data_IF_405653570052
#
_entry.id   IF_405653570052
#
_cell.length_a   1.000
_cell.length_b   1.000
_cell.length_c   1.000
_cell.angle_alpha   90.00
_cell.angle_beta   90.00
_cell.angle_gamma   90.00
#
_symmetry.space_group_name_H-M   'P 1'
#
loop_
_entity.id
_entity.type
_entity.pdbx_description
1 polymer ?
#
# COMPACT_ATOMS: atom_id res chain seq x y z
N UNK A 1 -23.37 1.99 12.53
CA UNK A 1 -22.33 1.98 13.59
C UNK A 1 -22.10 0.85 13.54
N UNK A 2 -19.88 0.79 13.72
CA UNK A 2 -19.82 -0.62 13.96
C UNK A 2 -19.31 -0.36 15.33
N UNK A 3 -19.96 -1.84 16.01
CA UNK A 3 -19.25 -1.86 17.30
C UNK A 3 -18.01 -2.16 17.60
N UNK A 4 -17.48 -1.49 18.23
CA UNK A 4 -15.47 -1.21 18.21
C UNK A 4 -15.71 -2.66 19.19
N UNK A 5 -14.60 -3.60 17.81
CA UNK A 5 -14.30 -4.92 18.55
C UNK A 5 -13.39 -5.20 19.62
N UNK A 6 -12.69 -4.26 19.95
CA UNK A 6 -11.76 -4.10 21.48
C UNK A 6 -12.86 -4.44 22.42
N UNK A 7 -13.92 -4.36 22.75
CA UNK A 7 -14.63 -4.45 23.71
C UNK A 7 -14.86 -6.04 24.23
N UNK A 8 -15.07 -7.18 23.21
CA UNK A 8 -15.20 -8.15 23.47
C UNK A 8 -13.92 -9.69 23.70
N UNK A 9 -12.93 -8.53 23.15
CA UNK A 9 -11.49 -9.08 23.43
C UNK A 9 -11.06 -9.35 25.17
N UNK A 10 -11.34 -8.04 25.39
CA UNK A 10 -10.90 -8.48 26.87
C UNK A 10 -11.45 -9.21 27.78
N UNK A 11 -12.78 -9.22 27.78
CA UNK A 11 -13.95 -10.49 28.72
C UNK A 11 -12.96 -11.61 28.15
N UNK A 12 -13.14 -12.53 26.90
CA UNK A 12 -12.23 -13.97 26.51
C UNK A 12 -11.23 -13.95 27.43
N UNK A 13 -10.37 -13.39 27.25
CA UNK A 13 -8.88 -12.82 27.70
C UNK A 13 -8.80 -13.79 29.05
N UNK A 14 -9.43 -12.34 30.00
CA UNK A 14 -9.94 -12.31 31.56
C UNK A 14 -10.53 -13.92 31.51
N UNK A 15 -11.67 -14.40 30.66
CA UNK A 15 -12.15 -16.01 31.44
C UNK A 15 -11.01 -16.90 30.92
N UNK A 16 -10.23 -16.94 30.34
CA UNK A 16 -9.15 -17.87 29.88
C UNK A 16 -8.24 -17.75 31.21
N UNK A 17 -7.48 -16.76 31.53
CA UNK A 17 -6.89 -16.92 32.71
C UNK A 17 -7.52 -16.73 34.05
N UNK A 18 -8.77 -16.97 34.24
CA UNK A 18 -9.57 -17.81 35.33
C UNK A 18 -9.16 -19.08 35.21
N UNK A 19 -9.66 -19.56 33.95
CA UNK A 19 -9.95 -21.28 34.05
C UNK A 19 -8.21 -21.71 34.00
N UNK A 20 -7.37 -21.01 33.31
CA UNK A 20 -5.75 -21.69 33.92
C UNK A 20 -5.31 -21.67 34.92
N UNK A 21 -5.83 -20.49 35.90
CA UNK A 21 -5.49 -20.04 37.00
C UNK A 21 -6.13 -21.13 37.80
N UNK A 22 -7.18 -21.27 37.43
CA UNK A 22 -8.05 -22.32 37.98
C UNK A 22 -7.74 -24.04 38.20
N UNK A 23 -7.07 -24.13 37.00
CA UNK A 23 -6.65 -25.34 36.54
C UNK A 23 -5.20 -25.92 37.66
N UNK A 24 -4.26 -24.65 37.09
CA UNK A 24 -2.88 -24.60 38.09
C UNK A 24 -3.22 -24.71 39.37
N UNK A 25 -4.09 -23.80 40.26
CA UNK A 25 -4.75 -24.35 41.89
C UNK A 25 -4.35 -25.72 41.93
N UNK A 26 -5.67 -26.34 41.04
CA UNK A 26 -6.11 -27.40 41.03
C UNK A 26 -4.99 -28.73 40.84
N UNK A 27 -4.31 -28.47 39.79
CA UNK A 27 -3.30 -29.10 39.91
C UNK A 27 -1.79 -28.94 40.91
N UNK A 28 -1.78 -27.79 41.21
CA UNK A 28 -0.42 -28.14 42.83
C UNK A 28 -1.29 -28.35 44.25
N UNK A 29 -2.67 -28.22 44.24
CA UNK A 29 -3.48 -28.94 45.33
C UNK A 29 -3.23 -30.61 44.93
N UNK A 30 -3.20 -30.70 43.73
CA UNK A 30 -3.46 -32.39 43.72
C UNK A 30 -1.63 -33.35 44.19
N UNK A 31 -1.16 -31.97 43.48
CA UNK A 31 0.67 -32.68 43.35
C UNK A 31 0.86 -32.32 45.23
N UNK A 32 0.40 -31.25 45.93
CA UNK A 32 0.64 -31.22 47.42
C UNK A 32 0.42 -32.37 48.01
N UNK A 33 -0.87 -32.64 48.04
CA UNK A 33 -1.49 -34.10 48.72
C UNK A 33 -1.16 -35.69 48.45
N UNK A 34 -0.68 -35.22 46.86
CA UNK A 34 0.00 -36.70 46.44
C UNK A 34 1.74 -36.56 47.25
N UNK A 35 2.11 -35.44 47.21
CA UNK A 35 3.76 -35.66 48.23
C UNK A 35 3.23 -35.53 49.37
N UNK A 36 2.88 -34.98 50.19
CA UNK A 36 2.54 -35.04 51.33
C UNK A 36 2.18 -36.70 52.02
N UNK A 37 1.06 -37.28 50.98
CA UNK A 37 0.38 -38.45 51.27
C UNK A 37 1.35 -39.42 51.16
N UNK A 38 2.55 -39.19 49.90
CA UNK A 38 3.64 -40.41 50.02
C UNK A 38 4.72 -39.89 50.74
N UNK A 39 5.04 -38.83 51.46
CA UNK A 39 6.34 -38.50 52.15
C UNK A 39 6.38 -39.47 53.16
N UNK A 40 5.45 -40.03 54.25
CA UNK A 40 6.00 -40.29 55.27
C UNK A 40 7.01 -41.58 55.00
N UNK A 41 6.45 -43.04 53.61
CA UNK A 41 7.07 -43.28 53.13
C UNK A 41 8.17 -43.58 52.41
N UNK A 42 8.41 -42.53 52.15
CA UNK A 42 9.76 -41.94 51.35
C UNK A 42 10.73 -41.92 52.15
N UNK A 43 10.32 -40.68 53.31
CA UNK A 43 11.39 -40.76 54.48
C UNK A 43 12.03 -41.92 55.77
N UNK A 44 11.14 -42.94 55.86
CA UNK A 44 11.11 -44.43 56.34
C UNK A 44 12.04 -45.24 55.58
N UNK A 45 11.82 -45.19 53.65
CA UNK A 45 12.79 -45.53 53.29
C UNK A 45 14.22 -45.40 53.14
N UNK A 46 14.07 -44.42 52.97
CA UNK A 46 15.44 -43.68 53.03
C UNK A 46 16.57 -43.54 53.69
N UNK A 47 15.89 -43.11 55.02
CA UNK A 47 16.53 -42.57 56.61
C UNK A 47 16.25 -43.71 57.56
N UNK A 48 15.52 -44.24 56.91
CA UNK A 48 15.27 -45.48 58.44
C UNK A 48 14.10 -44.55 59.25
N UNK A 49 14.01 -43.35 58.93
CA UNK A 49 13.45 -42.49 60.71
C UNK A 49 12.38 -41.62 59.56
N UNK A 50 11.43 -40.83 60.72
CA UNK A 50 10.25 -40.02 59.80
C UNK A 50 11.07 -38.78 60.15
N UNK A 51 11.78 -38.11 59.23
CA UNK A 51 12.17 -36.54 59.16
C UNK A 51 11.36 -35.67 58.23
N UNK A 52 10.67 -35.18 59.04
CA UNK A 52 9.83 -34.06 58.44
C UNK A 52 10.47 -32.93 58.22
N UNK A 53 11.06 -32.87 58.61
CA UNK A 53 12.36 -31.45 57.95
C UNK A 53 12.90 -31.70 56.50
N UNK A 54 12.97 -32.94 55.82
CA UNK A 54 13.42 -33.21 54.49
C UNK A 54 12.11 -32.47 53.35
N UNK A 55 10.81 -32.36 54.22
CA UNK A 55 10.04 -32.16 53.24
C UNK A 55 9.98 -30.74 53.07
N UNK A 56 10.74 -29.64 53.96
CA UNK A 56 11.35 -28.04 53.42
C UNK A 56 11.96 -27.97 52.25
N UNK A 57 12.92 -28.96 52.38
CA UNK A 57 13.89 -28.78 51.48
C UNK A 57 13.55 -29.90 49.97
N UNK A 58 12.39 -30.68 49.89
CA UNK A 58 11.81 -30.91 48.99
C UNK A 58 10.67 -30.10 48.33
N UNK A 59 10.08 -29.43 49.01
CA UNK A 59 9.19 -28.40 48.88
C UNK A 59 9.73 -27.10 47.97
N UNK A 60 10.86 -27.04 48.45
CA UNK A 60 11.77 -25.75 47.89
C UNK A 60 12.44 -26.04 46.42
N UNK A 61 12.56 -27.11 46.28
CA UNK A 61 13.32 -27.77 45.12
C UNK A 61 12.21 -27.85 43.85
N UNK A 62 11.26 -28.46 44.16
CA UNK A 62 9.71 -28.11 43.49
C UNK A 62 9.32 -26.92 43.07
N UNK A 63 8.87 -26.26 44.05
CA UNK A 63 8.89 -24.68 43.58
C UNK A 63 10.06 -23.98 42.98
N UNK A 64 10.94 -24.27 43.39
CA UNK A 64 12.10 -23.62 42.12
C UNK A 64 11.91 -24.29 40.65
N UNK A 65 11.86 -25.40 40.76
CA UNK A 65 11.68 -26.02 39.77
C UNK A 65 10.43 -25.58 38.95
N UNK A 66 9.09 -25.35 39.78
CA UNK A 66 8.15 -25.07 38.63
C UNK A 66 8.16 -23.30 38.70
N UNK A 67 8.86 -22.38 39.42
CA UNK A 67 9.44 -21.12 39.14
C UNK A 67 9.48 -21.20 37.75
N UNK A 68 10.94 -21.94 37.70
CA UNK A 68 12.05 -22.04 36.62
C UNK A 68 11.52 -22.59 35.11
N UNK A 69 10.48 -23.38 35.19
CA UNK A 69 9.57 -24.23 34.34
C UNK A 69 8.55 -22.90 33.69
N UNK A 70 8.22 -22.50 34.40
CA UNK A 70 7.16 -21.30 34.51
C UNK A 70 7.85 -20.27 33.38
N UNK A 71 9.35 -19.17 34.19
CA UNK A 71 9.94 -18.41 33.17
C UNK A 71 9.95 -18.74 31.91
N UNK A 72 10.75 -20.45 31.68
CA UNK A 72 10.86 -20.68 30.63
C UNK A 72 9.76 -21.30 29.17
N UNK A 73 8.83 -21.35 30.17
CA UNK A 73 7.55 -21.36 29.45
C UNK A 73 6.92 -20.41 28.83
N UNK A 74 7.22 -18.90 29.98
CA UNK A 74 6.72 -17.68 29.45
C UNK A 74 7.55 -16.91 28.37
N UNK A 75 8.85 -17.48 28.46
CA UNK A 75 9.82 -16.63 27.59
C UNK A 75 9.57 -17.28 26.04
N UNK A 76 9.68 -18.86 25.64
CA UNK A 76 9.23 -19.31 24.94
C UNK A 76 7.92 -18.99 24.17
N UNK A 77 7.08 -19.08 24.58
CA UNK A 77 5.84 -18.30 24.52
C UNK A 77 6.03 -16.88 24.04
N UNK A 78 6.80 -16.14 24.75
CA UNK A 78 6.93 -15.10 24.22
C UNK A 78 7.99 -14.39 23.03
N UNK A 79 9.16 -15.31 22.88
CA UNK A 79 9.75 -15.31 21.56
C UNK A 79 9.21 -16.24 20.20
N UNK A 80 8.09 -17.11 20.49
CA UNK A 80 7.51 -17.34 19.10
C UNK A 80 6.27 -16.64 19.44
N UNK A 81 5.90 -15.78 19.54
CA UNK A 81 4.76 -14.45 19.32
C UNK A 81 5.79 -13.62 19.16
N UNK A 82 6.32 -13.35 19.91
CA UNK A 82 7.44 -12.09 18.85
C UNK A 82 7.74 -12.55 17.09
N UNK A 83 8.07 -14.06 17.03
CA UNK A 83 8.63 -13.94 15.82
C UNK A 83 7.77 -14.34 14.82
N UNK A 84 6.38 -15.36 15.51
CA UNK A 84 4.98 -14.82 14.77
C UNK A 84 4.99 -13.21 13.73
N UNK A 85 4.57 -12.24 15.19
CA UNK A 85 4.29 -10.88 14.65
C UNK A 85 5.63 -10.38 13.20
N UNK A 86 6.79 -10.46 13.58
CA UNK A 86 7.46 -10.49 12.84
C UNK A 86 7.43 -10.98 11.26
N UNK A 87 7.19 -12.04 11.40
CA UNK A 87 6.43 -13.21 9.99
C UNK A 87 5.42 -12.48 9.79
N UNK A 88 4.24 -11.92 10.07
CA UNK A 88 3.72 -11.41 9.52
C UNK A 88 3.72 -9.80 9.03
N UNK A 89 4.77 -9.38 9.49
CA UNK A 89 5.04 -7.98 8.97
C UNK A 89 6.01 -7.94 7.98
N UNK A 90 6.71 -8.93 8.03
CA UNK A 90 7.56 -9.35 6.69
C UNK A 90 6.46 -10.12 5.74
N UNK A 91 5.59 -10.78 5.49
CA UNK A 91 4.10 -10.91 4.59
C UNK A 91 3.69 -9.54 4.32
N UNK A 92 2.94 -9.12 5.32
CA UNK A 92 2.76 -7.83 4.58
C UNK A 92 3.65 -6.71 3.60
N UNK A 93 4.58 -6.41 4.02
CA UNK A 93 5.85 -6.19 3.37
C UNK A 93 5.84 -6.37 1.74
N UNK A 94 5.56 -7.71 2.12
CA UNK A 94 6.00 -8.32 0.61
C UNK A 94 4.85 -8.51 -0.48
N UNK A 95 3.40 -8.37 0.24
CA UNK A 95 2.39 -8.14 -0.34
C UNK A 95 2.20 -6.99 -0.99
N UNK A 96 2.77 -5.87 -0.23
CA UNK A 96 2.46 -4.58 -0.45
C UNK A 96 3.83 -4.07 -1.51
N UNK A 97 5.03 -4.48 -1.50
CA UNK A 97 5.66 -4.92 -2.45
C UNK A 97 6.09 -5.07 -3.85
N UNK A 98 4.87 -6.40 -4.11
CA UNK A 98 4.11 -7.28 -4.96
C UNK A 98 3.31 -6.61 -5.27
N UNK A 99 2.48 -6.29 -5.04
CA UNK A 99 1.36 -4.69 -5.47
C UNK A 99 2.35 -3.61 -6.03
N UNK A 100 2.66 -2.87 -5.40
CA UNK A 100 3.49 -1.77 -5.54
C UNK A 100 3.96 -2.45 -7.32
N UNK A 101 4.58 -3.24 -7.26
CA UNK A 101 5.41 -3.78 -8.55
C UNK A 101 4.26 -4.21 -9.76
N UNK A 102 2.98 -4.89 -8.81
CA UNK A 102 2.27 -4.94 -10.18
C UNK A 102 1.64 -3.86 -10.60
N UNK A 103 1.45 -2.88 -9.85
CA UNK A 103 1.19 -1.57 -10.05
C UNK A 103 2.01 -0.88 -11.37
N UNK A 104 3.16 -0.71 -10.84
CA UNK A 104 4.44 -0.15 -11.97
C UNK A 104 3.86 -0.74 -12.82
N UNK A 105 4.46 -2.36 -13.04
CA UNK A 105 4.06 -3.27 -14.27
C UNK A 105 2.59 -2.82 -15.21
N UNK A 106 1.54 -2.49 -14.56
CA UNK A 106 0.39 -2.30 -15.47
C UNK A 106 0.14 -0.91 -15.89
N UNK A 107 0.99 0.37 -15.30
CA UNK A 107 1.20 1.60 -15.64
C UNK A 107 2.20 1.60 -17.02
N UNK A 108 3.14 0.93 -16.84
CA UNK A 108 4.26 1.33 -17.75
C UNK A 108 3.63 -0.12 -19.21
N UNK A 109 3.33 -1.31 -18.68
CA UNK A 109 2.77 -1.45 -19.87
C UNK A 109 1.25 -0.85 -20.73
N UNK A 110 0.79 -0.14 -20.34
CA UNK A 110 -0.58 0.91 -20.54
C UNK A 110 0.35 2.37 -21.10
N UNK A 111 1.58 2.99 -20.71
CA UNK A 111 2.05 3.97 -21.15
C UNK A 111 2.99 3.32 -22.48
N UNK A 112 3.44 2.61 -23.01
CA UNK A 112 4.21 2.28 -23.42
C UNK A 112 3.62 1.51 -24.69
N UNK A 113 2.58 1.11 -24.39
CA UNK A 113 1.41 0.15 -25.32
C UNK A 113 1.69 1.03 -27.26
N UNK A 114 1.89 0.47 -28.16
CA UNK A 114 2.14 1.76 -29.17
C UNK A 114 1.13 2.25 -29.26
N UNK A 115 0.05 2.10 -29.25
CA UNK A 115 -1.45 2.96 -29.60
C UNK A 115 -1.32 4.22 -28.64
N UNK A 116 -1.03 4.03 -27.61
CA UNK A 116 -0.68 5.09 -26.57
C UNK A 116 0.76 6.05 -26.76
N UNK A 117 1.70 5.42 -27.19
CA UNK A 117 2.84 6.21 -28.06
C UNK A 117 2.52 7.30 -29.00
N UNK A 118 1.89 6.30 -30.12
CA UNK A 118 1.70 7.36 -31.49
C UNK A 118 0.72 8.22 -30.83
N UNK A 119 -0.39 7.87 -30.25
CA UNK A 119 -1.23 9.09 -29.72
C UNK A 119 -0.59 10.48 -29.04
N UNK A 120 0.40 10.20 -28.29
CA UNK A 120 1.28 11.45 -27.43
C UNK A 120 2.16 11.74 -28.52
N UNK A 121 2.82 10.72 -29.65
CA UNK A 121 3.20 11.25 -30.18
C UNK A 121 2.59 12.58 -31.11
N UNK A 122 1.25 11.69 -31.85
CA UNK A 122 0.47 12.79 -32.47
C UNK A 122 0.43 14.19 -31.64
N UNK A 123 -0.07 13.69 -30.57
CA UNK A 123 -0.15 15.64 -30.06
C UNK A 123 0.79 15.93 -29.60
N UNK A 124 2.07 15.61 -29.66
CA UNK A 124 3.37 16.53 -29.43
C UNK A 124 3.83 16.95 -30.54
N UNK A 125 3.53 16.67 -32.13
CA UNK A 125 3.96 16.66 -33.10
C UNK A 125 2.42 18.12 -33.80
N UNK A 126 1.47 17.70 -33.22
CA UNK A 126 -0.12 18.57 -33.94
C UNK A 126 -0.53 19.72 -32.75
N UNK A 127 -0.23 19.70 -32.01
CA UNK A 127 -0.85 20.47 -30.71
C UNK A 127 0.49 21.19 -30.00
N UNK A 128 0.13 22.80 -30.22
CA UNK A 128 1.40 23.62 -29.49
C UNK A 128 1.17 24.15 -28.32
N UNK A 129 2.04 24.48 -27.85
CA UNK A 129 1.69 24.78 -26.11
C UNK A 129 1.00 26.07 -26.21
N UNK A 130 0.39 26.10 -25.53
CA UNK A 130 -1.05 27.77 -25.00
C UNK A 130 0.54 28.76 -24.74
N UNK A 131 0.65 29.77 -25.27
CA UNK A 131 1.18 31.02 -24.67
C UNK A 131 0.74 31.82 -23.37
N UNK A 132 1.49 32.09 -22.47
CA UNK A 132 0.61 32.56 -21.37
C UNK A 132 -0.34 34.10 -21.65
N UNK A 133 0.44 34.76 -22.36
CA UNK A 133 -0.62 35.67 -23.23
C UNK A 133 -1.96 35.68 -23.44
N UNK A 134 -1.74 34.26 -24.74
CA UNK A 134 -1.84 33.81 -26.13
C UNK A 134 -3.62 33.88 -25.17
N UNK A 135 -5.03 34.21 -25.84
CA UNK A 135 -6.17 33.92 -25.23
C UNK A 135 -6.72 32.92 -26.02
N UNK A 136 -7.14 32.15 -25.12
CA UNK A 136 -7.89 30.80 -24.83
C UNK A 136 -8.38 30.29 -26.14
N UNK A 137 -9.57 31.28 -26.15
CA UNK A 137 -10.86 30.57 -26.98
C UNK A 137 -9.89 30.72 -28.20
N UNK A 138 -9.28 31.82 -29.12
CA UNK A 138 -8.49 31.45 -30.31
C UNK A 138 -7.85 30.69 -30.20
N UNK A 139 -6.86 30.31 -29.22
CA UNK A 139 -5.68 28.80 -29.36
C UNK A 139 -6.80 27.62 -29.26
N UNK A 140 -7.67 27.56 -28.75
CA UNK A 140 -8.89 26.62 -28.81
C UNK A 140 -9.49 26.05 -29.95
N UNK A 141 -10.02 27.38 -30.53
CA UNK A 141 -10.71 27.36 -31.83
C UNK A 141 -9.42 26.46 -32.79
N UNK A 142 -8.36 27.04 -33.15
CA UNK A 142 -7.65 26.85 -33.67
C UNK A 142 -6.73 25.33 -33.51
N UNK A 143 -6.77 24.46 -32.35
CA UNK A 143 -6.27 23.44 -31.66
C UNK A 143 -7.39 22.71 -32.22
N UNK A 144 -8.71 22.44 -31.95
CA UNK A 144 -9.79 21.75 -31.49
C UNK A 144 -10.27 21.68 -33.79
N UNK A 145 -9.95 22.81 -34.17
CA UNK A 145 -10.02 22.48 -35.57
C UNK A 145 -8.36 21.31 -36.68
N UNK A 146 -7.40 21.28 -35.63
CA UNK A 146 -6.85 20.64 -35.70
C UNK A 146 -6.63 19.22 -35.58
N UNK A 147 -7.74 18.54 -34.13
CA UNK A 147 -8.10 17.54 -33.13
C UNK A 147 -8.67 17.17 -34.34
N UNK A 148 -9.96 18.13 -35.36
CA UNK A 148 -11.20 17.50 -35.34
C UNK A 148 -11.37 17.25 -36.79
N UNK A 149 -10.06 17.82 -37.28
CA UNK A 149 -9.52 17.48 -38.75
C UNK A 149 -9.30 16.13 -39.39
N UNK A 150 -10.32 15.41 -40.17
CA UNK A 150 -9.96 14.44 -41.14
C UNK A 150 -9.30 14.38 -41.66
N UNK A 151 -8.32 13.04 -42.38
CA UNK A 151 -7.23 13.07 -43.30
C UNK A 151 -8.42 12.97 -44.52
N UNK A 152 -7.60 13.36 -45.82
CA UNK A 152 -8.62 13.09 -47.09
C UNK A 152 -8.81 11.82 -47.50
N UNK A 153 -10.06 11.39 -47.99
CA UNK A 153 -10.46 10.21 -48.33
C UNK A 153 -10.74 9.20 -47.02
N UNK A 154 -11.16 9.56 -46.02
CA UNK A 154 -11.67 8.68 -44.66
C UNK A 154 -13.13 9.62 -44.21
N UNK A 155 -13.68 8.88 -45.23
CA UNK A 155 -15.30 9.59 -44.43
C UNK A 155 -15.75 8.91 -43.86
N UNK A 156 -15.63 7.74 -42.87
CA UNK A 156 -16.47 7.50 -41.77
C UNK A 156 -15.32 6.89 -41.07
N UNK A 157 -15.37 7.54 -39.57
CA UNK A 157 -14.58 7.08 -38.75
C UNK A 157 -14.46 8.02 -37.44
N UNK A 158 -13.69 8.07 -36.32
CA UNK A 158 -13.34 9.45 -35.38
C UNK A 158 -11.75 9.66 -35.89
N UNK A 159 -12.30 11.15 -35.89
CA UNK A 159 -10.41 11.89 -36.18
C UNK A 159 -9.62 11.66 -35.66
N UNK A 160 -7.81 11.31 -36.55
CA UNK A 160 -6.87 10.68 -35.71
C UNK A 160 -6.58 11.32 -34.62
N UNK A 161 -6.85 12.47 -34.53
CA UNK A 161 -6.81 13.96 -33.71
C UNK A 161 -7.42 13.59 -32.24
N UNK A 162 -8.65 13.56 -32.60
CA UNK A 162 -10.01 13.15 -31.65
C UNK A 162 -9.67 12.06 -30.82
N UNK A 163 -9.06 10.82 -31.34
CA UNK A 163 -9.10 9.52 -30.85
C UNK A 163 -7.41 9.61 -30.01
N UNK A 164 -6.82 10.39 -30.84
CA UNK A 164 -5.37 10.41 -30.08
C UNK A 164 -5.42 11.07 -28.63
N UNK A 165 -5.98 12.43 -28.64
CA UNK A 165 -6.21 12.90 -27.59
C UNK A 165 -7.18 12.33 -26.43
N UNK A 166 -8.22 11.82 -27.31
CA UNK A 166 -8.95 10.58 -26.48
C UNK A 166 -8.60 9.29 -25.44
N UNK A 167 -7.70 8.54 -26.15
CA UNK A 167 -6.51 7.74 -25.43
C UNK A 167 -5.35 7.59 -24.55
N UNK A 168 -4.81 9.27 -24.98
CA UNK A 168 -4.04 9.62 -24.10
C UNK A 168 -4.80 9.98 -22.77
N UNK A 169 -5.69 11.04 -22.68
CA UNK A 169 -6.79 11.15 -21.81
C UNK A 169 -7.36 10.00 -20.84
N UNK A 170 -7.73 9.19 -21.62
CA UNK A 170 -8.33 7.67 -20.83
C UNK A 170 -6.92 6.98 -20.16
N UNK A 171 -5.57 7.28 -20.74
CA UNK A 171 -4.57 6.62 -20.36
C UNK A 171 -3.77 7.31 -18.53
N UNK A 172 -3.79 8.98 -18.89
CA UNK A 172 -3.32 9.38 -18.17
C UNK A 172 -4.58 9.69 -16.53
N UNK A 173 -5.63 9.10 -17.13
CA UNK A 173 -6.84 9.11 -16.19
C UNK A 173 -7.08 8.03 -15.28
N UNK A 174 -6.55 6.47 -16.10
CA UNK A 174 -6.52 5.50 -15.37
C UNK A 174 -4.94 5.36 -14.49
N UNK A 175 -3.76 6.31 -14.92
CA UNK A 175 -2.56 6.19 -13.95
C UNK A 175 -2.80 7.85 -12.89
N UNK A 176 -3.59 8.56 -12.75
CA UNK A 176 -4.05 9.34 -11.73
C UNK A 176 -5.55 9.09 -11.08
N UNK A 177 -5.74 8.15 -11.63
CA UNK A 177 -7.42 6.97 -10.87
C UNK A 177 -6.20 6.45 -10.14
N UNK A 178 -5.06 5.34 -10.43
CA UNK A 178 -4.07 4.38 -9.65
C UNK A 178 -3.13 4.96 -8.67
N UNK A 179 -2.53 6.20 -8.88
CA UNK A 179 -2.14 7.03 -8.28
C UNK A 179 -2.86 8.10 -6.78
N UNK A 180 -3.80 8.31 -7.04
CA UNK A 180 -4.97 8.82 -6.10
C UNK A 180 -5.32 7.78 -5.38
N UNK A 181 -5.53 6.66 -5.60
CA UNK A 181 -6.61 5.61 -4.39
C UNK A 181 -5.28 4.09 -4.16
N UNK A 182 -4.32 4.18 -4.82
CA UNK A 182 -3.78 2.58 -4.53
C UNK A 182 -2.11 2.61 -4.40
N UNK A 183 -1.87 3.49 -5.22
CA UNK A 183 -0.59 3.71 -5.38
C UNK A 183 -0.03 5.04 -4.79
N UNK A 184 1.09 4.79 -3.04
CA UNK A 184 1.71 5.54 -2.51
C UNK A 184 2.71 6.10 -3.33
N UNK A 185 2.76 6.85 -4.12
CA UNK A 185 3.95 6.96 -5.49
C UNK A 185 5.12 7.89 -4.42
N UNK A 186 6.02 7.07 -4.32
CA UNK A 186 7.38 7.53 -3.97
C UNK A 186 8.11 8.36 -5.56
N UNK A 187 9.13 9.13 -4.58
CA UNK A 187 9.66 10.69 -5.33
C UNK A 187 10.07 9.33 -6.56
N UNK A 188 10.80 8.29 -6.65
CA UNK A 188 11.58 7.66 -7.52
C UNK A 188 10.34 7.32 -8.56
N UNK A 189 9.16 6.81 -8.40
CA UNK A 189 7.98 6.48 -9.28
C UNK A 189 8.00 7.98 -10.04
N UNK A 190 7.99 8.82 -9.69
CA UNK A 190 7.83 10.23 -10.31
C UNK A 190 8.95 10.76 -11.55
N UNK A 191 10.38 10.31 -11.31
CA UNK A 191 11.29 10.44 -11.65
C UNK A 191 11.02 9.65 -13.48
N UNK A 192 10.69 8.11 -13.31
CA UNK A 192 10.25 7.81 -14.74
C UNK A 192 8.80 8.33 -15.42
N UNK A 193 7.91 8.57 -14.70
CA UNK A 193 6.28 8.69 -15.31
C UNK A 193 6.15 10.02 -15.74
N UNK A 194 7.02 11.20 -14.92
CA UNK A 194 6.53 12.28 -15.01
C UNK A 194 6.96 12.89 -16.69
N UNK A 195 8.41 12.26 -17.15
CA UNK A 195 8.85 13.29 -18.38
C UNK A 195 7.32 12.75 -19.56
N UNK A 196 7.25 11.57 -20.02
CA UNK A 196 6.01 11.73 -20.81
C UNK A 196 4.86 12.07 -20.58
N UNK A 197 4.18 12.42 -19.36
CA UNK A 197 3.04 13.34 -19.27
C UNK A 197 2.67 14.72 -19.36
N UNK A 198 4.26 15.37 -18.17
CA UNK A 198 4.49 16.20 -18.07
C UNK A 198 4.08 17.17 -19.33
N UNK A 199 5.01 16.76 -20.55
CA UNK A 199 5.35 17.05 -21.53
C UNK A 199 4.32 17.12 -22.84
N UNK A 200 3.43 15.99 -22.56
CA UNK A 200 1.82 15.67 -23.12
C UNK A 200 0.92 16.83 -22.33
N UNK A 201 1.01 16.76 -21.39
CA UNK A 201 -0.20 17.57 -20.43
C UNK A 201 -0.22 19.21 -20.55
N UNK A 202 1.32 19.62 -20.91
CA UNK A 202 1.14 20.71 -21.11
C UNK A 202 0.74 21.66 -22.48
N UNK A 203 0.69 20.40 -23.37
CA UNK A 203 -0.53 20.94 -24.60
C UNK A 203 -1.63 20.78 -24.46
N UNK A 204 -2.49 19.87 -23.73
CA UNK A 204 -3.65 19.06 -23.70
C UNK A 204 -4.69 19.42 -22.15
N UNK A 205 -3.84 19.93 -21.69
CA UNK A 205 -4.33 20.69 -19.97
C UNK A 205 -4.98 21.42 -20.48
N UNK A 206 -4.90 23.06 -21.02
CA UNK A 206 -5.36 23.84 -21.68
C UNK A 206 -6.58 23.38 -22.13
N UNK A 207 -6.58 22.81 -23.33
CA UNK A 207 -7.48 22.62 -23.93
C UNK A 207 -8.54 21.90 -22.92
N UNK A 208 -8.22 20.53 -21.79
CA UNK A 208 -9.41 19.67 -21.44
C UNK A 208 -9.83 21.20 -20.22
N UNK A 209 -9.24 21.57 -19.76
CA UNK A 209 -10.12 22.52 -18.91
C UNK A 209 -10.85 23.56 -19.73
N UNK A 210 -10.62 23.96 -20.57
CA UNK A 210 -11.58 24.96 -21.53
C UNK A 210 -12.74 24.16 -21.65
N UNK A 211 -12.65 22.78 -22.30
CA UNK A 211 -13.64 21.65 -22.93
C UNK A 211 -14.56 21.45 -21.46
N UNK A 212 -13.65 21.28 -20.71
CA UNK A 212 -14.61 21.11 -19.42
C UNK A 212 -15.65 22.46 -19.24
N UNK A 213 -15.22 23.67 -19.34
CA UNK A 213 -15.78 24.46 -18.82
C UNK A 213 -16.99 24.53 -19.77
N UNK A 214 -16.58 24.79 -21.19
CA UNK A 214 -17.37 24.46 -22.42
C UNK A 214 -19.07 23.32 -22.20
N UNK A 215 -18.57 22.04 -21.47
CA UNK A 215 -19.38 20.49 -21.11
C UNK A 215 -19.86 20.98 -19.83
N UNK A 216 -19.78 22.12 -19.02
CA UNK A 216 -20.59 22.22 -17.69
C UNK A 216 -20.19 20.72 -17.11
N UNK A 217 -19.34 20.27 -17.50
CA UNK A 217 -18.92 18.95 -16.47
C UNK A 217 -17.78 18.80 -15.88
N UNK A 218 -18.44 18.56 -14.31
CA UNK A 218 -16.61 19.01 -13.54
C UNK A 218 -16.18 17.84 -13.37
N UNK A 219 -16.38 16.30 -13.70
CA UNK A 219 -15.44 15.36 -13.26
C UNK A 219 -14.82 15.21 -14.92
N UNK A 220 -15.09 15.75 -15.73
CA UNK A 220 -14.28 15.45 -17.25
C UNK A 220 -12.57 15.91 -17.10
N UNK A 221 -12.16 13.94 -16.68
CA UNK A 221 -10.75 14.30 -17.14
C UNK A 221 -10.08 14.75 -15.75
N UNK A 222 -10.74 14.58 -14.52
CA UNK A 222 -10.27 15.58 -13.13
C UNK A 222 -9.13 14.90 -12.77
N UNK A 223 -8.96 13.22 -12.42
CA UNK A 223 -7.75 12.33 -12.09
C UNK A 223 -6.82 12.71 -13.12
N UNK A 224 -6.59 13.16 -14.44
CA UNK A 224 -5.66 13.15 -15.31
C UNK A 224 -4.57 14.52 -15.22
N UNK A 225 -5.93 15.64 -14.73
CA UNK A 225 -5.75 16.64 -14.65
C UNK A 225 -4.57 17.00 -13.29
N UNK A 226 -5.30 16.43 -12.29
CA UNK A 226 -4.34 16.43 -10.66
C UNK A 226 -3.08 15.66 -11.11
N UNK A 227 -2.96 14.73 -11.54
CA UNK A 227 -1.48 13.48 -12.05
C UNK A 227 -0.89 14.54 -12.77
N UNK A 228 -1.76 15.14 -14.04
CA UNK A 228 -0.58 15.72 -15.08
C UNK A 228 -0.10 17.27 -14.56
N UNK A 229 -1.01 17.86 -13.41
CA UNK A 229 -0.13 19.00 -12.90
C UNK A 229 0.93 18.54 -11.49
N UNK A 230 0.45 17.56 -10.51
CA UNK A 230 1.35 17.17 -10.30
C UNK A 230 2.59 16.83 -10.67
N UNK A 231 2.66 16.08 -11.94
CA UNK A 231 4.06 15.37 -12.64
C UNK A 231 5.08 17.09 -13.27
N UNK A 232 4.28 18.29 -13.76
CA UNK A 232 4.36 19.18 -13.88
C UNK A 232 5.38 20.09 -12.52
N UNK A 233 4.60 19.99 -11.18
CA UNK A 233 5.18 20.55 -10.27
C UNK A 233 6.44 19.78 -9.82
N UNK A 234 6.41 18.54 -10.33
CA UNK A 234 7.34 17.55 -9.52
C UNK A 234 8.93 18.14 -10.56
N UNK A 235 8.67 18.23 -11.88
CA UNK A 235 9.65 18.59 -12.78
C UNK A 235 10.04 19.76 -12.28
N UNK A 236 9.30 20.89 -11.97
CA UNK A 236 9.68 22.27 -11.50
C UNK A 236 10.74 22.43 -10.47
N UNK A 237 9.87 21.27 -9.33
CA UNK A 237 10.73 21.37 -8.00
C UNK A 237 12.29 20.47 -7.98
N UNK A 238 12.67 19.94 -9.21
CA UNK A 238 13.92 19.40 -9.44
C UNK A 238 14.35 20.39 -10.32
N UNK A 239 14.16 21.76 -10.92
CA UNK A 239 14.83 22.76 -11.72
C UNK A 239 14.90 21.28 -13.34
N UNK A 240 14.15 20.47 -13.59
CA UNK A 240 14.65 20.00 -14.79
C UNK A 240 13.37 20.59 -15.98
N UNK A 241 14.25 21.53 -16.25
CA UNK A 241 14.15 22.33 -17.64
C UNK A 241 13.10 20.97 -19.08
N UNK A 242 11.66 21.69 -19.30
CA UNK A 242 10.80 20.93 -20.19
C UNK A 242 11.27 20.93 -21.51
N UNK A 243 11.88 21.93 -21.94
CA UNK A 243 12.77 21.96 -23.37
C UNK A 243 13.48 21.42 -23.59
N UNK A 244 14.44 20.80 -22.94
CA UNK A 244 15.71 20.09 -22.73
C UNK A 244 15.36 18.55 -23.83
N UNK A 245 14.41 17.74 -23.38
CA UNK A 245 13.95 16.57 -23.92
C UNK A 245 12.97 17.33 -24.99
N UNK A 246 12.58 18.37 -25.36
CA UNK A 246 11.36 18.61 -26.36
C UNK A 246 11.99 19.19 -27.60
N UNK A 247 13.34 19.65 -27.89
CA UNK A 247 13.98 19.76 -29.05
C UNK A 247 14.79 18.89 -29.34
N UNK A 248 15.20 17.83 -28.48
CA UNK A 248 16.61 16.73 -28.88
C UNK A 248 15.71 15.67 -29.41
N UNK A 249 14.43 15.14 -29.07
CA UNK A 249 13.78 13.60 -29.15
C UNK A 249 13.03 14.06 -30.40
N UNK A 250 12.35 14.52 -31.52
CA UNK A 250 12.20 14.54 -32.79
C UNK A 250 12.98 14.39 -33.27
#
# INVERSE_FOLDING_TARGET
>A
MKSNPAHSSNKDIIRKLLRFGLAAIFIGLIGYFAIVGTFPAFSLRYLGEENWGLLGDYASVISLALLLGGLAFAFAEYTDKENARYREKLVEEREKAKLSYDIYQAIFEKLTAPEQEAARRWILANITLKKDAEDIAAWYEETHKKIMARQAGITDGVPEGQNSVKLTLNCFDYIGFIANHYWDIDEDSLDWISPPIAKVWKRIGPYVAHVRTLRKAKDYYLSAEDFGKRCIQWRKDRGLPDEEYAKETL
#
